data_IF_880203403834
#
_entry.id   IF_880203403834
#
_cell.length_a   1.000
_cell.length_b   1.000
_cell.length_c   1.000
_cell.angle_alpha   90.00
_cell.angle_beta   90.00
_cell.angle_gamma   90.00
#
_symmetry.space_group_name_H-M   'P 1'
#
loop_
_entity.id
_entity.type
_entity.pdbx_description
1 polymer ?
#
# COMPACT_ATOMS: atom_id res chain seq x y z
N UNK A 1 11.35 -3.06 16.01
CA UNK A 1 11.26 -2.37 15.35
C UNK A 1 12.17 -2.62 13.75
N UNK A 2 11.80 -2.69 12.54
CA UNK A 2 12.46 -3.01 11.37
C UNK A 2 12.43 -2.02 10.50
N UNK A 3 13.61 -1.76 10.38
CA UNK A 3 14.03 -0.42 9.40
C UNK A 3 14.62 -1.03 8.72
N UNK A 4 14.53 -2.72 8.06
CA UNK A 4 14.27 -2.16 6.39
C UNK A 4 13.08 -2.46 5.53
N UNK A 5 12.02 -1.86 6.21
CA UNK A 5 10.60 -1.29 5.42
C UNK A 5 11.10 -0.28 5.13
N UNK A 6 11.84 0.41 5.51
CA UNK A 6 11.73 2.38 5.34
C UNK A 6 11.96 2.30 3.60
N UNK A 7 11.43 3.20 3.04
CA UNK A 7 11.96 2.95 1.24
C UNK A 7 13.10 3.95 1.61
N UNK A 8 14.31 3.06 0.72
CA UNK A 8 15.69 3.77 0.14
C UNK A 8 15.28 5.25 -0.40
N UNK A 9 13.93 5.27 -1.39
CA UNK A 9 13.67 6.94 -2.21
C UNK A 9 12.37 7.28 -1.46
N UNK A 10 11.87 8.28 -1.54
CA UNK A 10 11.17 8.62 -1.12
C UNK A 10 9.91 8.46 -2.32
N UNK A 11 8.42 8.42 -2.13
CA UNK A 11 7.65 8.73 -3.03
C UNK A 11 7.97 9.47 -4.58
N UNK A 12 8.28 10.91 -3.31
CA UNK A 12 8.38 12.17 -5.00
C UNK A 12 9.76 12.36 -5.69
N UNK A 13 10.88 11.32 -4.96
CA UNK A 13 11.84 11.14 -5.66
C UNK A 13 11.60 10.25 -6.68
N UNK A 14 11.13 9.40 -6.24
CA UNK A 14 10.55 7.96 -7.50
C UNK A 14 9.77 8.54 -8.69
N UNK A 15 8.54 9.45 -8.13
CA UNK A 15 7.68 10.05 -9.41
C UNK A 15 8.44 10.60 -10.65
N UNK A 16 8.96 11.33 -10.37
CA UNK A 16 9.76 11.70 -11.51
C UNK A 16 10.67 10.72 -12.58
N UNK A 17 10.65 9.47 -12.15
CA UNK A 17 11.13 8.24 -13.02
C UNK A 17 9.95 7.52 -13.93
N UNK A 18 8.77 7.80 -13.70
CA UNK A 18 7.85 6.82 -14.11
C UNK A 18 6.27 7.36 -14.89
N UNK A 19 5.44 7.10 -15.56
CA UNK A 19 4.61 7.30 -15.75
C UNK A 19 3.98 7.59 -15.25
N UNK A 20 2.82 8.36 -14.89
CA UNK A 20 2.00 9.37 -13.97
C UNK A 20 0.94 8.59 -13.11
N UNK A 21 0.22 7.82 -14.37
CA UNK A 21 -1.06 6.77 -14.14
C UNK A 21 -0.55 5.52 -13.58
N UNK A 22 -0.04 4.79 -14.14
CA UNK A 22 1.02 3.37 -13.85
C UNK A 22 1.41 3.70 -12.19
N UNK A 23 2.48 4.52 -11.91
CA UNK A 23 2.72 4.93 -10.84
C UNK A 23 1.92 5.29 -9.77
N UNK A 24 1.06 6.08 -9.91
CA UNK A 24 -0.31 6.65 -9.27
C UNK A 24 -1.37 5.61 -8.47
N UNK A 25 -1.35 4.42 -9.40
CA UNK A 25 -1.88 3.26 -9.25
C UNK A 25 -1.44 2.17 -8.04
N UNK A 26 -0.43 2.43 -8.30
CA UNK A 26 0.66 1.71 -6.99
C UNK A 26 1.11 2.74 -5.77
N UNK A 27 1.36 3.57 -5.96
CA UNK A 27 2.16 3.99 -5.13
C UNK A 27 1.26 4.94 -4.24
N UNK A 28 -0.16 5.54 -4.39
CA UNK A 28 -0.99 6.26 -3.84
C UNK A 28 -2.58 5.56 -4.03
N UNK A 29 -2.80 4.46 -4.60
CA UNK A 29 -3.92 4.21 -4.87
C UNK A 29 -4.42 2.71 -4.35
N UNK A 30 -3.21 2.11 -4.49
CA UNK A 30 -2.88 0.32 -3.98
C UNK A 30 -3.48 0.32 -2.15
N UNK A 31 -3.18 1.58 -1.39
CA UNK A 31 -3.55 1.23 -0.15
C UNK A 31 -4.91 1.47 0.54
N UNK A 32 -5.60 1.80 -1.01
CA UNK A 32 -7.32 1.84 -0.47
C UNK A 32 -7.31 0.68 -0.89
N UNK A 33 -6.89 -0.70 -1.52
CA UNK A 33 -7.90 -1.78 -1.88
C UNK A 33 -7.94 -2.76 -0.87
N UNK A 34 -9.19 -2.43 -0.46
CA UNK A 34 -9.80 -3.69 0.46
C UNK A 34 -8.87 -5.25 0.38
N UNK A 35 -8.97 -5.62 -0.58
CA UNK A 35 -8.46 -7.31 -0.97
C UNK A 35 -6.84 -6.83 -0.86
N UNK A 36 -6.24 -5.74 -1.29
CA UNK A 36 -4.87 -5.99 -0.80
C UNK A 36 -4.63 -5.75 0.67
N UNK A 37 -5.44 -5.13 1.70
CA UNK A 37 -5.01 -5.10 2.99
C UNK A 37 -5.79 -6.57 3.58
N UNK A 38 -6.95 -7.37 3.27
CA UNK A 38 -7.16 -8.69 3.31
C UNK A 38 -5.72 -9.87 3.27
N UNK A 39 -5.29 -9.52 2.01
CA UNK A 39 -4.53 -10.67 1.40
C UNK A 39 -2.91 -10.29 2.29
N UNK A 40 -2.53 -8.75 2.77
CA UNK A 40 -1.25 -8.56 3.83
C UNK A 40 -1.80 -8.92 5.14
N UNK A 41 -2.80 -8.69 5.49
CA UNK A 41 -3.24 -9.55 6.45
C UNK A 41 -3.10 -10.93 7.13
N UNK A 42 -3.14 -11.30 5.74
CA UNK A 42 -3.74 -13.09 5.47
C UNK A 42 -1.87 -13.52 5.67
N UNK A 43 -1.30 -13.17 4.78
CA UNK A 43 0.51 -13.30 4.18
C UNK A 43 0.70 -13.17 5.66
N UNK A 44 0.89 -12.13 6.40
CA UNK A 44 1.62 -11.66 7.24
C UNK A 44 1.30 -12.03 8.93
N UNK A 45 0.27 -12.67 8.43
CA UNK A 45 -0.30 -13.14 10.15
C UNK A 45 -0.73 -12.62 11.14
N UNK A 46 -1.37 -11.12 10.27
CA UNK A 46 -1.72 -10.17 11.29
C UNK A 46 -1.24 -9.32 12.14
N UNK A 47 0.59 -9.59 11.76
CA UNK A 47 1.19 -9.12 12.33
C UNK A 47 1.90 -7.94 11.84
N UNK A 48 2.24 -6.43 12.28
CA UNK A 48 2.99 -5.08 12.06
C UNK A 48 4.07 -6.01 11.49
N UNK A 49 4.65 -5.22 10.08
CA UNK A 49 5.90 -5.52 9.61
C UNK A 49 7.03 -4.52 10.71
N UNK A 50 6.68 -3.52 11.29
CA UNK A 50 7.28 -2.87 12.05
C UNK A 50 7.62 -3.16 13.16
N UNK A 51 6.63 -3.38 13.99
CA UNK A 51 6.99 -3.56 15.59
C UNK A 51 7.02 -5.14 15.60
N UNK A 52 6.23 -5.77 14.85
CA UNK A 52 6.35 -7.53 15.00
C UNK A 52 4.92 -7.99 15.98
N UNK A 53 3.99 -6.43 16.90
CA UNK A 53 2.41 -6.88 17.18
C UNK A 53 1.48 -7.41 16.34
N UNK A 54 1.17 -7.97 17.07
CA UNK A 54 -0.60 -8.07 16.41
C UNK A 54 -1.27 -6.79 15.75
N UNK A 55 -2.21 -6.73 15.15
CA UNK A 55 -2.89 -5.71 14.48
C UNK A 55 -4.50 -6.39 14.68
N UNK A 56 -4.88 -5.43 15.97
CA UNK A 56 -5.95 -5.52 16.23
C UNK A 56 -7.75 -5.05 14.87
N UNK A 57 -6.80 -3.74 14.60
CA UNK A 57 -8.16 -3.16 13.54
C UNK A 57 -7.81 -3.08 12.29
N UNK A 58 -8.23 -2.87 11.01
CA UNK A 58 -7.61 -2.75 9.98
C UNK A 58 -6.33 -2.54 9.88
N UNK A 59 -5.41 -2.99 8.99
CA UNK A 59 -4.06 -2.58 9.00
C UNK A 59 -4.07 -1.48 8.00
N UNK A 60 -3.04 -0.65 8.24
CA UNK A 60 -2.67 -0.04 6.94
C UNK A 60 -1.64 -0.44 6.05
N UNK A 61 -1.88 -0.03 4.41
CA UNK A 61 -0.52 -0.74 4.03
C UNK A 61 0.47 0.20 3.71
N UNK A 62 1.77 -0.69 3.78
CA UNK A 62 3.51 0.35 4.02
C UNK A 62 3.72 -0.12 3.02
N UNK A 63 4.43 0.92 1.59
CA UNK A 63 5.12 0.51 1.05
C UNK A 63 6.57 0.44 1.82
N UNK A 64 7.31 -0.79 0.94
CA UNK A 64 8.82 -0.93 1.12
C UNK A 64 9.85 -0.20 0.47
N UNK A 65 9.18 -0.29 -0.92
CA UNK A 65 9.40 0.81 -2.02
C UNK A 65 8.54 1.79 -2.94
N UNK A 66 9.07 2.26 -3.66
CA UNK A 66 8.14 3.22 -4.72
C UNK A 66 8.64 3.19 -6.14
N UNK A 67 9.93 2.62 -5.99
CA UNK A 67 10.45 2.28 -7.29
C UNK A 67 9.90 1.40 -8.34
N UNK A 68 8.45 1.04 -8.30
CA UNK A 68 7.13 0.20 -9.07
C UNK A 68 6.80 1.46 -9.15
N UNK A 69 6.00 0.43 -10.74
CA UNK A 69 4.64 0.71 -11.88
C UNK A 69 3.60 -0.26 -11.52
N UNK A 70 2.18 0.15 -11.46
CA UNK A 70 1.27 -1.06 -11.70
C UNK A 70 0.80 -0.90 -13.01
N UNK A 71 1.04 -1.90 -13.99
CA UNK A 71 0.79 -2.35 -15.19
C UNK A 71 -0.62 -2.60 -15.35
N UNK A 72 -1.22 -3.03 -14.85
CA UNK A 72 -2.93 -3.71 -14.46
C UNK A 72 -3.80 -2.19 -14.68
N UNK A 73 -4.97 -2.08 -15.92
CA UNK A 73 -5.85 -1.07 -15.76
C UNK A 73 -6.72 -1.04 -15.20
N UNK A 74 -7.53 -2.05 -14.80
CA UNK A 74 -8.64 -2.31 -14.18
C UNK A 74 -8.64 -0.97 -12.75
N UNK A 75 -9.63 -0.86 -12.26
CA UNK A 75 -10.20 -0.17 -11.33
C UNK A 75 -11.15 -0.08 -10.59
N UNK A 76 -11.42 0.09 -9.42
CA UNK A 76 -12.58 -0.38 -8.53
C UNK A 76 -12.95 0.96 -7.55
N UNK A 77 -14.37 1.46 -7.55
CA UNK A 77 -14.65 2.22 -6.65
C UNK A 77 -14.79 1.67 -5.37
N UNK A 78 -13.65 2.52 -4.23
CA UNK A 78 -13.72 2.20 -2.72
C UNK A 78 -14.17 3.46 -1.85
N UNK A 79 -15.22 2.73 -0.92
CA UNK A 79 -15.65 4.00 -0.07
C UNK A 79 -14.92 3.90 1.28
N UNK A 80 -14.30 5.17 1.57
CA UNK A 80 -13.79 5.10 2.51
C UNK A 80 -14.81 6.20 3.64
N UNK A 81 -15.07 5.20 4.86
CA UNK A 81 -16.18 5.79 5.67
C UNK A 81 -15.08 6.78 6.55
N UNK A 82 -15.60 8.07 6.26
CA UNK A 82 -15.03 9.20 7.45
C UNK A 82 -15.94 9.72 8.38
N UNK A 83 -15.88 9.36 9.35
CA UNK A 83 -16.65 9.75 10.98
C UNK A 83 -17.54 11.01 10.74
N UNK A 84 -16.71 12.00 9.69
CA UNK A 84 -17.44 13.33 8.99
C UNK A 84 -17.34 13.64 7.67
N UNK A 85 -18.66 13.91 6.67
CA UNK A 85 -19.50 14.07 5.68
C UNK A 85 -19.35 12.83 4.53
N UNK A 86 -20.19 13.25 3.86
CA UNK A 86 -20.40 11.83 2.81
C UNK A 86 -19.27 11.37 2.33
N UNK A 87 -19.54 10.00 2.38
CA UNK A 87 -18.18 8.65 1.88
C UNK A 87 -17.77 8.89 0.65
N UNK A 88 -16.90 9.87 0.05
CA UNK A 88 -15.94 10.19 -0.93
C UNK A 88 -15.66 8.65 -1.52
N UNK A 89 -16.52 8.63 -2.74
CA UNK A 89 -16.23 7.62 -3.53
C UNK A 89 -14.43 7.66 -4.17
N UNK A 90 -13.37 6.70 -3.80
CA UNK A 90 -12.16 6.90 -4.34
C UNK A 90 -12.06 5.81 -5.62
N UNK A 91 -11.02 5.65 -6.30
CA UNK A 91 -10.58 4.81 -7.18
C UNK A 91 -9.51 4.16 -6.22
N UNK A 92 -9.46 3.03 -7.05
CA UNK A 92 -8.30 1.90 -6.54
C UNK A 92 -8.20 0.77 -7.55
N UNK A 93 -6.72 0.63 -7.97
CA UNK A 93 -6.51 -0.69 -8.78
C UNK A 93 -7.14 -1.97 -8.43
N UNK A 94 -8.06 -2.57 -9.62
CA UNK A 94 -8.84 -3.65 -9.34
C UNK A 94 -7.69 -5.17 -9.11
N UNK A 95 -7.24 -4.89 -7.44
CA UNK A 95 -6.37 -5.55 -7.52
C UNK A 95 -7.00 -7.69 -7.17
N UNK A 96 -7.99 -8.08 -7.25
CA UNK A 96 -8.61 -8.85 -7.28
C UNK A 96 -8.75 -9.81 -8.73
N UNK A 97 -9.09 -8.78 -9.50
CA UNK A 97 -9.40 -9.01 -10.98
C UNK A 97 -7.34 -9.41 -11.77
N UNK A 98 -6.96 -8.46 -10.81
CA UNK A 98 -5.63 -8.51 -11.61
C UNK A 98 -4.84 -9.71 -10.94
N UNK A 99 -4.97 -10.20 -10.41
CA UNK A 99 -4.54 -11.54 -9.53
C UNK A 99 -5.07 -12.95 -10.36
N UNK A 100 -6.13 -13.03 -10.42
CA UNK A 100 -6.93 -13.80 -11.57
C UNK A 100 -6.31 -13.54 -12.78
N UNK A 101 -6.35 -12.53 -13.47
CA UNK A 101 -5.50 -12.43 -14.83
C UNK A 101 -4.06 -12.85 -14.75
N UNK A 102 -3.23 -12.25 -13.91
CA UNK A 102 -1.73 -12.67 -14.00
C UNK A 102 -1.55 -12.63 -12.46
N UNK A 103 -0.98 -13.79 -11.51
CA UNK A 103 -0.63 -13.82 -10.38
C UNK A 103 0.92 -12.99 -10.07
N UNK A 104 1.96 -13.46 -11.19
CA UNK A 104 3.12 -12.60 -10.80
C UNK A 104 2.92 -11.12 -10.96
N UNK A 105 1.91 -10.77 -11.82
CA UNK A 105 1.95 -9.21 -11.84
C UNK A 105 1.67 -8.74 -10.11
N UNK A 106 0.53 -9.38 -10.06
CA UNK A 106 0.01 -9.12 -8.75
C UNK A 106 1.09 -9.02 -7.44
N UNK A 107 2.03 -10.48 -7.75
CA UNK A 107 3.06 -10.34 -6.37
C UNK A 107 4.32 -9.30 -6.77
N UNK A 108 4.17 -9.06 -8.23
CA UNK A 108 5.47 -8.12 -8.30
C UNK A 108 5.30 -6.64 -7.46
N UNK A 109 3.90 -6.32 -6.98
CA UNK A 109 3.15 -5.13 -6.52
C UNK A 109 3.32 -6.04 -4.60
N UNK A 110 2.63 -7.28 -4.57
CA UNK A 110 2.45 -7.50 -2.93
C UNK A 110 3.55 -7.47 -2.56
N UNK A 111 5.14 -8.13 -3.22
CA UNK A 111 6.51 -7.85 -2.76
C UNK A 111 7.13 -6.88 -2.12
N UNK A 112 6.16 -5.26 -2.77
CA UNK A 112 6.34 -4.43 -2.39
C UNK A 112 5.62 -3.39 -1.17
N UNK A 113 4.97 -4.40 -0.40
CA UNK A 113 4.37 -3.99 0.68
C UNK A 113 3.72 -5.01 1.41
N UNK A 114 3.54 -3.94 3.18
CA UNK A 114 3.50 -4.71 4.22
C UNK A 114 2.25 -4.15 5.06
N UNK A 115 1.81 -4.60 6.08
CA UNK A 115 0.89 -4.35 7.26
C UNK A 115 1.55 -3.85 8.20
N UNK A 116 1.32 -2.37 8.68
CA UNK A 116 1.47 -1.96 9.55
C UNK A 116 0.60 -1.42 10.10
N UNK A 117 0.69 -1.13 11.66
CA UNK A 117 -0.42 -0.35 12.63
C UNK A 117 -0.56 1.17 11.78
N UNK A 118 -1.00 2.50 12.06
CA UNK A 118 -1.06 3.31 11.76
C UNK A 118 -0.47 4.38 12.40
N UNK A 119 0.10 4.54 13.64
CA UNK A 119 1.08 4.95 14.29
C UNK A 119 2.07 4.30 14.10
N UNK A 120 2.50 3.14 13.64
CA UNK A 120 3.76 2.37 13.31
C UNK A 120 4.43 3.38 11.61
N UNK A 121 3.23 3.67 10.87
CA UNK A 121 3.32 3.81 9.35
C UNK A 121 3.68 5.92 9.43
N UNK A 122 3.25 6.15 10.43
CA UNK A 122 3.60 7.55 10.60
C UNK A 122 5.14 7.73 11.29
N UNK A 123 5.20 7.03 12.54
CA UNK A 123 6.80 6.74 12.68
C UNK A 123 7.88 6.44 11.79
N UNK A 124 7.31 5.66 10.56
CA UNK A 124 8.41 5.62 9.46
C UNK A 124 8.05 6.68 9.02
N UNK A 125 7.20 7.17 8.56
CA UNK A 125 7.51 8.33 7.62
C UNK A 125 8.28 9.57 7.93
N UNK A 126 8.05 9.40 9.87
CA UNK A 126 8.97 10.71 9.87
C UNK A 126 10.06 10.47 10.16
N UNK A 127 10.57 9.26 10.18
CA UNK A 127 12.08 9.10 10.09
C UNK A 127 12.57 8.61 8.58
N UNK A 128 11.83 8.81 7.54
CA UNK A 128 12.33 8.90 5.80
C UNK A 128 12.17 10.88 6.18
N UNK A 129 12.01 11.49 6.75
CA UNK A 129 12.30 12.90 6.74
C UNK A 129 13.38 13.87 7.46
N UNK A 130 13.77 12.83 8.58
CA UNK A 130 14.95 13.17 8.98
C UNK A 130 16.60 12.94 8.32
N UNK A 131 17.04 14.30 7.89
CA UNK A 131 18.58 13.92 7.17
C UNK A 131 19.61 13.45 7.93
#
# INVERSE_FOLDING_TARGET
>A
MNLKIIPARTADDCEKGYDREPWARFARRIIRNPFVKEFLAQRDGGKCAWCGETIADSPGVHHTSYDHSCTFAGTIEVRQQTVQRHAKKRLAPDCRSCRGDNQARFDACMSKLVPVHSLCNKEISDRQTRP
#
